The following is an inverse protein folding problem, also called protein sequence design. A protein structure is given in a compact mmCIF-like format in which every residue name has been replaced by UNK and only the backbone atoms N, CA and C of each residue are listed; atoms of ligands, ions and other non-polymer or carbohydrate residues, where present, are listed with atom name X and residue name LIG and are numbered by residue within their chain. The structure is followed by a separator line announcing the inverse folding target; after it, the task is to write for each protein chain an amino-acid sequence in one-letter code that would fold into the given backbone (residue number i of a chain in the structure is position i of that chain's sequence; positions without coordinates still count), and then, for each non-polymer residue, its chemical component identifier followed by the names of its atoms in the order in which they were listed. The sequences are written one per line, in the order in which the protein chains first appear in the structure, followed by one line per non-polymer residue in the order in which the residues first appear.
data_IF_089531777151
#
_entry.id   IF_089531777151
#
_cell.length_a   1.000
_cell.length_b   1.000
_cell.length_c   1.000
_cell.angle_alpha   90.00
_cell.angle_beta   90.00
_cell.angle_gamma   90.00
#
_symmetry.space_group_name_H-M   'P 1'
#
loop_
_entity.id
_entity.type
_entity.pdbx_description
1 polymer ?
2 non-polymer ?
3 water ?
#
# COMPACT_ATOMS: atom_id res chain seq x y z
N UNK A 21 24.09 19.45 -5.96
CA UNK A 21 22.70 19.59 -5.41
C UNK A 21 22.55 18.76 -4.13
N UNK A 22 21.74 19.24 -3.18
CA UNK A 22 21.55 18.47 -1.94
C UNK A 22 20.89 17.13 -2.27
N UNK A 23 21.10 16.14 -1.41
CA UNK A 23 20.50 14.82 -1.59
C UNK A 23 19.22 14.81 -0.78
N UNK A 24 18.08 14.78 -1.48
CA UNK A 24 16.76 14.80 -0.84
C UNK A 24 16.20 13.43 -0.49
N UNK A 25 15.84 13.25 0.78
CA UNK A 25 15.27 11.99 1.24
C UNK A 25 13.90 12.25 1.88
N UNK A 26 12.87 11.64 1.30
CA UNK A 26 11.52 11.78 1.81
C UNK A 26 11.17 10.65 2.75
N UNK A 27 10.55 10.98 3.87
CA UNK A 27 10.19 9.97 4.85
C UNK A 27 8.72 10.04 5.22
N UNK A 28 8.02 8.93 5.08
CA UNK A 28 6.62 8.93 5.44
C UNK A 28 6.21 7.74 6.32
N UNK A 29 4.91 7.62 6.55
CA UNK A 29 4.37 6.58 7.40
C UNK A 29 3.15 7.19 8.08
N UNK A 30 2.37 6.40 8.79
CA UNK A 30 1.19 6.94 9.45
C UNK A 30 1.55 7.79 10.65
N UNK A 31 0.55 8.35 11.31
CA UNK A 31 0.76 9.20 12.47
C UNK A 31 1.45 8.46 13.62
N UNK A 32 2.45 9.12 14.20
CA UNK A 32 3.21 8.57 15.31
C UNK A 32 3.86 7.22 14.98
N UNK A 33 4.21 7.04 13.71
CA UNK A 33 4.85 5.81 13.27
C UNK A 33 6.32 5.80 13.62
N UNK A 34 6.86 6.97 13.99
CA UNK A 34 8.26 7.08 14.34
C UNK A 34 9.11 7.63 13.20
N UNK A 35 8.51 8.43 12.32
CA UNK A 35 9.23 9.01 11.18
C UNK A 35 10.37 9.95 11.63
N UNK A 36 10.11 10.75 12.67
CA UNK A 36 11.09 11.67 13.17
C UNK A 36 12.28 10.92 13.76
N UNK A 37 12.01 9.92 14.59
CA UNK A 37 13.08 9.11 15.20
C UNK A 37 13.95 8.46 14.12
N UNK A 38 13.30 7.90 13.11
CA UNK A 38 14.02 7.26 12.02
C UNK A 38 14.96 8.28 11.40
N UNK A 39 14.48 9.50 11.19
CA UNK A 39 15.30 10.56 10.59
C UNK A 39 16.49 10.90 11.50
N UNK A 40 16.25 10.91 12.80
CA UNK A 40 17.27 11.22 13.77
C UNK A 40 18.35 10.13 13.79
N UNK A 41 17.91 8.86 13.80
CA UNK A 41 18.85 7.74 13.83
C UNK A 41 19.68 7.75 12.55
N UNK A 42 19.06 8.12 11.44
CA UNK A 42 19.79 8.15 10.19
C UNK A 42 20.89 9.20 10.27
N UNK A 43 20.55 10.39 10.77
CA UNK A 43 21.52 11.47 10.90
C UNK A 43 22.60 11.06 11.90
N UNK A 44 22.17 10.43 12.98
CA UNK A 44 23.06 9.97 14.03
C UNK A 44 24.13 9.02 13.46
N UNK A 45 23.71 8.12 12.58
CA UNK A 45 24.61 7.16 11.96
C UNK A 45 25.44 7.71 10.80
N UNK A 46 24.97 8.79 10.16
CA UNK A 46 25.74 9.38 9.06
C UNK A 46 26.95 10.11 9.59
N UNK A 55 32.93 15.44 6.18
CA UNK A 55 31.71 15.46 6.99
C UNK A 55 30.56 16.03 6.17
N UNK A 56 29.42 15.35 6.22
CA UNK A 56 28.24 15.78 5.48
C UNK A 56 27.31 16.63 6.37
N UNK A 57 26.85 17.75 5.82
CA UNK A 57 25.92 18.62 6.55
C UNK A 57 24.52 18.06 6.33
N UNK A 58 23.80 17.81 7.41
CA UNK A 58 22.46 17.24 7.31
C UNK A 58 21.39 18.04 8.07
N UNK A 59 20.19 18.11 7.51
CA UNK A 59 19.10 18.80 8.17
C UNK A 59 17.76 18.05 8.04
N UNK A 60 16.96 18.09 9.10
CA UNK A 60 15.68 17.41 9.09
C UNK A 60 14.54 18.42 9.08
N UNK A 61 13.67 18.31 8.08
CA UNK A 61 12.52 19.20 7.95
C UNK A 61 11.29 18.31 8.03
N UNK A 62 10.20 18.82 8.56
CA UNK A 62 8.98 18.04 8.66
C UNK A 62 7.85 18.67 7.86
N UNK A 63 6.96 17.85 7.32
CA UNK A 63 5.84 18.34 6.54
C UNK A 63 4.91 19.16 7.45
N UNK A 64 4.90 18.81 8.73
CA UNK A 64 4.07 19.48 9.72
C UNK A 64 4.28 20.98 9.80
N UNK A 65 5.50 21.42 9.54
CA UNK A 65 5.82 22.84 9.59
C UNK A 65 5.01 23.63 8.57
N UNK A 66 4.43 22.94 7.61
CA UNK A 66 3.66 23.60 6.56
C UNK A 66 2.17 23.41 6.58
N UNK A 67 1.61 23.10 7.75
CA UNK A 67 0.16 22.96 7.81
C UNK A 67 -0.39 24.33 7.42
N UNK A 68 -1.58 24.37 6.85
CA UNK A 68 -2.19 25.62 6.41
C UNK A 68 -2.65 26.52 7.55
N UNK A 69 -2.69 27.81 7.27
CA UNK A 69 -3.15 28.80 8.23
C UNK A 69 -4.67 28.63 8.23
N UNK A 70 -5.24 28.39 9.40
CA UNK A 70 -6.69 28.18 9.50
C UNK A 70 -7.51 29.42 9.81
N UNK A 71 -8.73 29.46 9.29
CA UNK A 71 -9.64 30.56 9.55
C UNK A 71 -10.10 30.35 10.99
N UNK A 72 -10.93 31.24 11.51
CA UNK A 72 -11.43 31.09 12.87
C UNK A 72 -12.45 29.95 12.93
N UNK A 73 -13.18 29.78 11.83
CA UNK A 73 -14.21 28.74 11.73
C UNK A 73 -13.56 27.35 11.71
N UNK A 74 -12.46 27.23 10.97
CA UNK A 74 -11.76 25.96 10.87
C UNK A 74 -11.08 25.66 12.20
N UNK A 75 -10.49 26.67 12.80
CA UNK A 75 -9.79 26.52 14.07
C UNK A 75 -10.78 26.06 15.13
N UNK A 76 -12.01 26.55 15.01
CA UNK A 76 -13.07 26.17 15.94
C UNK A 76 -13.30 24.67 15.81
N UNK A 77 -13.33 24.18 14.57
CA UNK A 77 -13.52 22.75 14.29
C UNK A 77 -12.40 21.96 14.95
N UNK A 78 -11.16 22.41 14.74
CA UNK A 78 -9.97 21.77 15.27
C UNK A 78 -10.00 21.62 16.79
N UNK A 79 -10.56 22.61 17.47
CA UNK A 79 -10.64 22.60 18.93
C UNK A 79 -11.55 21.51 19.44
N UNK A 80 -12.42 21.02 18.57
CA UNK A 80 -13.36 19.95 18.90
C UNK A 80 -12.93 18.64 18.22
N UNK A 81 -11.73 18.64 17.66
CA UNK A 81 -11.24 17.47 16.97
C UNK A 81 -12.21 17.15 15.84
N UNK A 82 -12.74 18.19 15.21
CA UNK A 82 -13.68 18.03 14.11
C UNK A 82 -13.13 18.54 12.80
N UNK A 83 -11.81 18.72 12.74
CA UNK A 83 -11.14 19.18 11.54
C UNK A 83 -10.21 18.08 11.05
N UNK A 84 -10.17 17.89 9.73
CA UNK A 84 -9.35 16.86 9.13
C UNK A 84 -7.93 17.33 8.81
N UNK A 85 -7.00 17.09 9.74
CA UNK A 85 -5.61 17.47 9.53
C UNK A 85 -4.84 16.37 8.82
N UNK A 86 -5.56 15.35 8.39
CA UNK A 86 -4.98 14.20 7.72
C UNK A 86 -5.35 14.10 6.25
N UNK A 87 -5.98 15.15 5.74
CA UNK A 87 -6.36 15.20 4.34
C UNK A 87 -5.27 15.99 3.63
N UNK A 88 -4.88 15.56 2.42
CA UNK A 88 -3.84 16.22 1.62
C UNK A 88 -3.92 17.75 1.64
N UNK A 89 -5.14 18.27 1.61
CA UNK A 89 -5.36 19.71 1.60
C UNK A 89 -5.16 20.44 2.91
N UNK A 90 -4.87 19.71 3.99
CA UNK A 90 -4.65 20.37 5.28
C UNK A 90 -3.29 21.06 5.25
N UNK A 91 -2.43 20.61 4.35
CA UNK A 91 -1.09 21.18 4.23
C UNK A 91 -1.01 22.26 3.17
N UNK A 92 -0.07 23.19 3.34
CA UNK A 92 0.14 24.27 2.40
C UNK A 92 1.06 23.74 1.31
N UNK A 93 0.56 22.77 0.54
CA UNK A 93 1.33 22.11 -0.51
C UNK A 93 2.09 23.01 -1.47
N UNK A 94 1.57 24.19 -1.76
CA UNK A 94 2.21 25.13 -2.69
C UNK A 94 3.51 25.65 -2.08
N UNK A 95 3.44 26.01 -0.81
CA UNK A 95 4.58 26.53 -0.08
C UNK A 95 5.66 25.45 0.05
N UNK A 96 5.22 24.22 0.30
CA UNK A 96 6.10 23.08 0.43
C UNK A 96 6.87 22.84 -0.86
N UNK A 97 6.14 22.78 -1.97
CA UNK A 97 6.76 22.55 -3.26
C UNK A 97 7.81 23.60 -3.57
N UNK A 98 7.47 24.85 -3.27
CA UNK A 98 8.35 25.97 -3.51
C UNK A 98 9.56 25.96 -2.57
N UNK A 99 9.32 25.71 -1.29
CA UNK A 99 10.40 25.68 -0.33
C UNK A 99 11.41 24.57 -0.62
N UNK A 100 10.91 23.40 -0.99
CA UNK A 100 11.76 22.25 -1.29
C UNK A 100 12.52 22.46 -2.60
N UNK A 101 11.92 23.19 -3.53
CA UNK A 101 12.56 23.44 -4.82
C UNK A 101 13.78 24.32 -4.62
N UNK A 102 13.63 25.33 -3.77
CA UNK A 102 14.70 26.27 -3.46
C UNK A 102 15.85 25.57 -2.74
N UNK A 103 15.54 24.61 -1.88
CA UNK A 103 16.57 23.86 -1.17
C UNK A 103 17.35 23.05 -2.21
N UNK A 104 16.60 22.46 -3.13
CA UNK A 104 17.17 21.66 -4.23
C UNK A 104 18.16 22.50 -5.04
N UNK A 105 17.90 23.80 -5.10
CA UNK A 105 18.72 24.73 -5.86
C UNK A 105 19.92 25.25 -5.07
N UNK A 106 20.05 24.82 -3.82
CA UNK A 106 21.17 25.25 -3.00
C UNK A 106 20.97 26.57 -2.29
N UNK A 107 19.75 27.10 -2.34
CA UNK A 107 19.47 28.37 -1.69
C UNK A 107 19.07 28.17 -0.24
N UNK A 108 19.48 29.09 0.63
CA UNK A 108 19.11 28.99 2.03
C UNK A 108 17.65 29.44 2.09
N UNK A 109 16.84 28.81 2.93
CA UNK A 109 15.43 29.16 3.00
C UNK A 109 14.89 29.44 4.39
N UNK A 110 13.68 30.00 4.42
CA UNK A 110 12.98 30.32 5.64
C UNK A 110 11.91 29.25 5.77
N UNK A 111 11.67 28.77 6.97
CA UNK A 111 10.68 27.72 7.19
C UNK A 111 9.70 28.05 8.31
N UNK A 112 8.41 27.85 8.05
CA UNK A 112 7.37 28.14 9.03
C UNK A 112 7.39 27.25 10.26
N UNK A 113 6.84 27.76 11.36
CA UNK A 113 6.76 27.07 12.65
C UNK A 113 5.28 26.94 13.02
N UNK A 114 4.82 25.70 13.18
CA UNK A 114 3.43 25.44 13.50
C UNK A 114 3.23 25.15 14.98
N UNK A 115 2.11 25.61 15.53
CA UNK A 115 1.83 25.38 16.93
C UNK A 115 0.64 24.44 17.06
N UNK A 116 0.91 23.24 17.55
CA UNK A 116 -0.12 22.22 17.70
C UNK A 116 -1.13 22.49 18.80
N UNK A 117 -0.79 23.35 19.75
CA UNK A 117 -1.71 23.64 20.84
C UNK A 117 -2.76 24.66 20.43
N UNK A 118 -2.46 25.46 19.42
CA UNK A 118 -3.40 26.48 18.95
C UNK A 118 -3.85 26.25 17.51
N UNK A 119 -3.27 25.24 16.87
CA UNK A 119 -3.60 24.92 15.48
C UNK A 119 -3.34 26.15 14.65
N UNK A 120 -2.21 26.81 14.90
CA UNK A 120 -1.88 28.03 14.17
C UNK A 120 -0.41 28.24 13.87
N UNK A 121 -0.15 28.81 12.70
CA UNK A 121 1.20 29.11 12.23
C UNK A 121 1.75 30.30 13.02
N UNK A 122 2.89 30.10 13.68
CA UNK A 122 3.51 31.15 14.47
C UNK A 122 4.12 32.22 13.58
N UNK A 123 4.35 33.41 14.13
CA UNK A 123 4.92 34.52 13.37
C UNK A 123 6.39 34.29 13.13
N UNK A 124 7.04 33.63 14.08
CA UNK A 124 8.46 33.34 13.99
C UNK A 124 8.77 32.35 12.86
N UNK A 125 9.94 32.49 12.27
CA UNK A 125 10.38 31.61 11.21
C UNK A 125 11.73 31.01 11.57
N UNK A 126 12.12 29.94 10.88
CA UNK A 126 13.40 29.31 11.15
C UNK A 126 14.25 29.23 9.88
N UNK A 127 15.48 29.73 9.97
CA UNK A 127 16.38 29.72 8.83
C UNK A 127 17.06 28.37 8.65
N UNK A 128 17.11 27.91 7.39
CA UNK A 128 17.73 26.64 7.09
C UNK A 128 18.75 26.83 5.97
N UNK A 129 20.02 26.85 6.36
CA UNK A 129 21.10 27.05 5.39
C UNK A 129 21.34 25.76 4.61
N UNK A 130 22.04 25.87 3.48
CA UNK A 130 22.35 24.73 2.61
C UNK A 130 22.82 23.49 3.38
N UNK A 131 22.75 22.34 2.72
CA UNK A 131 23.16 21.08 3.31
C UNK A 131 23.42 20.07 2.22
N UNK A 132 24.09 18.98 2.57
CA UNK A 132 24.40 17.91 1.61
C UNK A 132 23.27 16.91 1.55
N UNK A 133 22.60 16.72 2.69
CA UNK A 133 21.49 15.78 2.80
C UNK A 133 20.32 16.45 3.50
N UNK A 134 19.13 16.27 2.94
CA UNK A 134 17.93 16.84 3.51
C UNK A 134 16.86 15.77 3.68
N UNK A 135 16.39 15.62 4.91
CA UNK A 135 15.36 14.65 5.26
C UNK A 135 14.03 15.38 5.42
N UNK A 136 12.99 14.91 4.74
CA UNK A 136 11.66 15.51 4.81
C UNK A 136 10.65 14.44 5.25
N UNK A 137 10.07 14.61 6.43
CA UNK A 137 9.13 13.64 6.95
C UNK A 137 7.75 14.20 7.24
N UNK A 138 6.73 13.46 6.84
CA UNK A 138 5.36 13.88 7.06
C UNK A 138 4.40 12.77 6.66
N UNK A 139 3.20 12.77 7.23
CA UNK A 139 2.23 11.75 6.91
C UNK A 139 1.84 11.67 5.45
N UNK A 140 2.04 12.75 4.69
CA UNK A 140 1.69 12.77 3.28
C UNK A 140 2.77 13.35 2.39
N UNK A 141 4.03 13.07 2.71
CA UNK A 141 5.14 13.59 1.93
C UNK A 141 5.24 13.02 0.51
N UNK A 142 4.63 11.86 0.28
CA UNK A 142 4.69 11.23 -1.05
C UNK A 142 3.42 11.41 -1.86
N UNK A 143 2.41 12.07 -1.28
CA UNK A 143 1.14 12.27 -1.95
C UNK A 143 1.25 13.01 -3.28
N UNK A 144 1.61 14.29 -3.21
CA UNK A 144 1.78 15.10 -4.41
C UNK A 144 2.95 14.58 -5.23
N UNK A 145 2.71 14.24 -6.50
CA UNK A 145 3.76 13.74 -7.35
C UNK A 145 4.89 14.75 -7.60
N UNK A 146 4.55 16.04 -7.62
CA UNK A 146 5.57 17.06 -7.82
C UNK A 146 6.59 16.92 -6.69
N UNK A 147 6.09 16.98 -5.46
CA UNK A 147 6.94 16.85 -4.28
C UNK A 147 7.67 15.51 -4.27
N UNK A 148 6.92 14.45 -4.56
CA UNK A 148 7.45 13.08 -4.55
C UNK A 148 8.67 12.92 -5.44
N UNK A 149 8.63 13.51 -6.64
CA UNK A 149 9.74 13.41 -7.58
C UNK A 149 10.97 14.23 -7.15
N UNK A 150 10.81 15.03 -6.10
CA UNK A 150 11.93 15.85 -5.62
C UNK A 150 12.84 15.04 -4.70
N UNK A 151 12.38 13.85 -4.31
CA UNK A 151 13.15 12.99 -3.41
C UNK A 151 13.98 11.99 -4.20
N UNK A 152 15.25 11.85 -3.85
CA UNK A 152 16.12 10.90 -4.53
C UNK A 152 16.04 9.54 -3.85
N UNK A 153 15.35 9.55 -2.72
CA UNK A 153 15.14 8.34 -1.94
C UNK A 153 13.89 8.56 -1.08
N UNK A 154 13.06 7.53 -0.99
CA UNK A 154 11.83 7.62 -0.22
C UNK A 154 11.67 6.46 0.76
N UNK A 155 11.46 6.78 2.02
CA UNK A 155 11.31 5.78 3.07
C UNK A 155 9.92 5.84 3.68
N UNK A 156 9.35 4.67 3.96
CA UNK A 156 8.02 4.60 4.57
C UNK A 156 8.17 3.80 5.86
N UNK A 157 7.72 4.39 6.96
CA UNK A 157 7.81 3.75 8.26
C UNK A 157 6.51 3.01 8.52
N UNK A 158 6.62 1.71 8.74
CA UNK A 158 5.45 0.87 9.00
C UNK A 158 5.38 0.41 10.44
N UNK A 159 4.45 0.96 11.21
CA UNK A 159 4.32 0.57 12.60
C UNK A 159 2.90 0.10 12.87
N UNK A 160 2.76 -0.80 13.84
CA UNK A 160 1.45 -1.33 14.18
C UNK A 160 0.50 -0.21 14.55
N UNK A 161 -0.76 -0.33 14.11
CA UNK A 161 -1.77 0.67 14.37
C UNK A 161 -2.04 0.96 15.84
N UNK A 162 -2.12 -0.09 16.68
CA UNK A 162 -2.37 0.14 18.10
C UNK A 162 -1.15 0.78 18.78
N UNK A 163 0.04 0.51 18.25
CA UNK A 163 1.28 1.07 18.77
C UNK A 163 1.30 2.56 18.42
N UNK A 164 0.84 2.86 17.21
CA UNK A 164 0.78 4.23 16.71
C UNK A 164 -0.22 5.06 17.52
N UNK A 165 -1.39 4.49 17.77
CA UNK A 165 -2.41 5.20 18.52
C UNK A 165 -1.93 5.49 19.93
N UNK A 166 -1.36 4.46 20.57
CA UNK A 166 -0.88 4.61 21.94
C UNK A 166 0.03 5.84 22.04
N UNK A 167 0.98 5.95 21.12
CA UNK A 167 1.89 7.08 21.11
C UNK A 167 1.14 8.39 20.86
N UNK A 168 0.28 8.39 19.84
CA UNK A 168 -0.52 9.56 19.49
C UNK A 168 -1.20 10.14 20.72
N UNK A 169 -1.86 9.26 21.48
CA UNK A 169 -2.58 9.66 22.70
C UNK A 169 -1.69 10.29 23.77
N UNK A 170 -0.55 9.67 24.04
CA UNK A 170 0.35 10.20 25.05
C UNK A 170 1.04 11.49 24.60
N UNK A 171 1.40 11.54 23.33
CA UNK A 171 2.07 12.70 22.75
C UNK A 171 1.11 13.88 22.64
N UNK A 172 -0.12 13.60 22.25
CA UNK A 172 -1.12 14.66 22.12
C UNK A 172 -1.45 15.28 23.46
N UNK A 173 -1.66 14.44 24.47
CA UNK A 173 -1.96 14.90 25.81
C UNK A 173 -0.78 15.65 26.40
N UNK A 174 0.40 15.07 26.24
CA UNK A 174 1.62 15.64 26.77
C UNK A 174 2.19 16.86 26.06
N UNK A 175 2.37 16.78 24.74
CA UNK A 175 2.96 17.88 24.00
C UNK A 175 2.03 18.81 23.24
N UNK A 176 0.79 18.40 23.02
CA UNK A 176 -0.11 19.26 22.24
C UNK A 176 -1.36 19.71 23.01
N UNK A 177 -1.30 19.56 24.33
CA UNK A 177 -2.41 19.95 25.19
C UNK A 177 -3.79 19.58 24.69
N UNK A 178 -4.07 18.28 24.63
CA UNK A 178 -5.37 17.84 24.16
C UNK A 178 -5.97 16.84 25.12
N UNK A 179 -7.27 16.61 24.97
CA UNK A 179 -7.98 15.66 25.84
C UNK A 179 -8.21 14.32 25.17
N UNK A 180 -8.04 13.25 25.93
CA UNK A 180 -8.21 11.89 25.42
C UNK A 180 -9.43 11.73 24.52
N UNK A 181 -10.60 12.00 25.06
CA UNK A 181 -11.83 11.86 24.28
C UNK A 181 -11.82 12.61 22.95
N UNK A 182 -11.21 13.79 22.92
CA UNK A 182 -11.14 14.57 21.67
C UNK A 182 -10.14 13.90 20.72
N UNK A 183 -9.11 13.30 21.30
CA UNK A 183 -8.09 12.62 20.51
C UNK A 183 -8.72 11.40 19.82
N UNK A 184 -9.24 10.48 20.61
CA UNK A 184 -9.85 9.27 20.08
C UNK A 184 -10.92 9.57 19.05
N UNK A 185 -11.72 10.60 19.32
CA UNK A 185 -12.79 10.99 18.40
C UNK A 185 -12.20 11.45 17.07
N UNK A 186 -11.18 12.29 17.12
CA UNK A 186 -10.56 12.79 15.90
C UNK A 186 -9.86 11.67 15.14
N UNK A 187 -9.26 10.75 15.88
CA UNK A 187 -8.54 9.63 15.30
C UNK A 187 -9.51 8.74 14.51
N UNK A 188 -10.55 8.30 15.19
CA UNK A 188 -11.55 7.43 14.60
C UNK A 188 -12.33 8.12 13.46
N UNK A 189 -12.61 9.40 13.60
CA UNK A 189 -13.36 10.14 12.59
C UNK A 189 -12.54 10.59 11.40
N UNK A 190 -11.29 10.99 11.65
CA UNK A 190 -10.45 11.49 10.57
C UNK A 190 -9.13 10.78 10.28
N UNK A 191 -8.27 10.68 11.28
CA UNK A 191 -6.95 10.07 11.11
C UNK A 191 -6.92 8.69 10.45
N UNK A 192 -7.59 7.71 11.04
CA UNK A 192 -7.62 6.36 10.50
C UNK A 192 -8.19 6.34 9.06
N UNK A 193 -9.37 6.95 8.84
CA UNK A 193 -9.94 6.96 7.49
C UNK A 193 -8.98 7.62 6.48
N UNK A 194 -8.36 8.71 6.90
CA UNK A 194 -7.43 9.41 6.02
C UNK A 194 -6.17 8.57 5.76
N UNK A 195 -5.73 7.85 6.78
CA UNK A 195 -4.54 7.01 6.66
C UNK A 195 -4.76 5.93 5.60
N UNK A 196 -5.88 5.24 5.69
CA UNK A 196 -6.21 4.19 4.74
C UNK A 196 -6.43 4.73 3.34
N UNK A 197 -6.97 5.93 3.25
CA UNK A 197 -7.26 6.51 1.93
C UNK A 197 -6.16 7.35 1.30
N UNK A 198 -5.42 8.10 2.12
CA UNK A 198 -4.38 8.95 1.55
C UNK A 198 -2.95 8.57 1.83
N UNK A 199 -2.67 8.18 3.08
CA UNK A 199 -1.32 7.82 3.49
C UNK A 199 -0.87 6.45 2.97
N UNK A 200 -1.43 5.38 3.55
CA UNK A 200 -1.10 4.00 3.18
C UNK A 200 -0.87 3.77 1.69
N UNK A 201 -1.70 4.36 0.83
CA UNK A 201 -1.46 4.13 -0.60
C UNK A 201 -0.08 4.56 -1.08
N UNK A 202 0.47 5.62 -0.47
CA UNK A 202 1.79 6.13 -0.88
C UNK A 202 2.96 5.18 -0.58
N UNK A 203 2.74 4.16 0.24
CA UNK A 203 3.80 3.22 0.55
C UNK A 203 4.33 2.58 -0.73
N UNK A 204 3.50 2.54 -1.76
CA UNK A 204 3.94 1.94 -3.02
C UNK A 204 5.08 2.71 -3.66
N UNK A 205 5.28 3.96 -3.26
CA UNK A 205 6.34 4.80 -3.83
C UNK A 205 7.67 4.70 -3.11
N UNK A 206 7.68 4.04 -1.96
CA UNK A 206 8.90 3.92 -1.19
C UNK A 206 9.95 3.02 -1.85
N UNK A 207 11.21 3.39 -1.66
CA UNK A 207 12.34 2.61 -2.18
C UNK A 207 12.67 1.60 -1.09
N UNK A 208 12.35 1.95 0.16
CA UNK A 208 12.58 1.07 1.31
C UNK A 208 11.42 1.22 2.29
N UNK A 209 10.89 0.09 2.75
CA UNK A 209 9.81 0.10 3.72
C UNK A 209 10.44 -0.34 5.04
N UNK A 210 10.17 0.40 6.10
CA UNK A 210 10.78 0.07 7.38
C UNK A 210 9.81 -0.36 8.46
N UNK A 211 9.67 -1.68 8.68
CA UNK A 211 8.76 -2.14 9.73
C UNK A 211 9.41 -1.92 11.10
N UNK A 212 8.60 -1.76 12.13
CA UNK A 212 9.13 -1.55 13.49
C UNK A 212 9.83 -0.18 13.64
N UNK A 213 9.83 0.60 12.57
CA UNK A 213 10.43 1.92 12.59
C UNK A 213 11.85 2.05 13.09
N UNK A 214 12.10 3.12 13.83
CA UNK A 214 13.42 3.41 14.39
C UNK A 214 14.14 2.21 15.00
N UNK A 215 13.37 1.23 15.49
CA UNK A 215 13.96 0.04 16.12
C UNK A 215 14.58 -0.97 15.15
N UNK A 216 14.33 -0.78 13.87
CA UNK A 216 14.87 -1.66 12.84
C UNK A 216 16.25 -1.13 12.46
N UNK A 217 17.21 -1.27 13.38
CA UNK A 217 18.56 -0.79 13.14
C UNK A 217 19.20 -1.40 11.90
N UNK A 218 18.87 -2.65 11.61
CA UNK A 218 19.44 -3.31 10.43
C UNK A 218 19.02 -2.54 9.17
N UNK A 219 17.72 -2.27 9.03
CA UNK A 219 17.23 -1.56 7.85
C UNK A 219 17.80 -0.15 7.79
N UNK A 220 17.83 0.55 8.92
CA UNK A 220 18.35 1.91 8.93
C UNK A 220 19.83 1.92 8.54
N UNK A 221 20.58 0.91 8.99
CA UNK A 221 22.00 0.79 8.68
C UNK A 221 22.27 0.60 7.19
N UNK A 222 21.42 -0.17 6.52
CA UNK A 222 21.60 -0.40 5.09
C UNK A 222 21.31 0.90 4.37
N UNK A 223 20.33 1.64 4.89
CA UNK A 223 19.95 2.90 4.29
C UNK A 223 21.09 3.91 4.41
N UNK A 224 21.62 4.12 5.62
CA UNK A 224 22.71 5.08 5.77
C UNK A 224 23.93 4.62 4.98
N UNK A 225 24.06 3.32 4.82
CA UNK A 225 25.18 2.76 4.08
C UNK A 225 24.96 3.08 2.60
N UNK A 226 23.70 3.08 2.19
CA UNK A 226 23.33 3.37 0.81
C UNK A 226 23.49 4.87 0.53
N UNK A 227 23.17 5.69 1.52
CA UNK A 227 23.29 7.13 1.39
C UNK A 227 24.76 7.49 1.30
N UNK A 228 25.55 6.83 2.14
CA UNK A 228 26.99 7.07 2.17
C UNK A 228 27.63 6.73 0.80
N UNK A 229 27.25 5.60 0.22
CA UNK A 229 27.77 5.17 -1.07
C UNK A 229 27.48 6.15 -2.19
N UNK A 230 26.25 6.66 -2.24
CA UNK A 230 25.88 7.60 -3.29
C UNK A 230 26.66 8.90 -3.19
N UNK A 231 26.89 9.38 -1.96
CA UNK A 231 27.64 10.60 -1.75
C UNK A 231 29.12 10.40 -2.05
N UNK A 232 29.45 9.24 -2.65
CA UNK A 232 30.82 8.92 -3.03
C UNK A 232 30.84 8.46 -4.49
N UNK B 21 -26.96 -8.51 -15.82
CA UNK B 21 -25.84 -7.86 -15.05
C UNK B 21 -25.14 -8.89 -14.16
N UNK B 22 -23.90 -9.26 -14.49
CA UNK B 22 -23.09 -10.23 -13.75
C UNK B 22 -22.71 -9.85 -12.30
N UNK B 23 -22.70 -10.86 -11.44
CA UNK B 23 -22.36 -10.70 -10.04
C UNK B 23 -20.86 -10.97 -9.84
N UNK B 24 -20.13 -9.90 -9.55
CA UNK B 24 -18.68 -9.95 -9.34
C UNK B 24 -18.26 -10.24 -7.91
N UNK B 25 -17.47 -11.29 -7.76
CA UNK B 25 -16.95 -11.67 -6.45
C UNK B 25 -15.43 -11.59 -6.49
N UNK B 26 -14.84 -10.84 -5.56
CA UNK B 26 -13.40 -10.73 -5.51
C UNK B 26 -12.79 -11.67 -4.47
N UNK B 27 -11.67 -12.28 -4.80
CA UNK B 27 -11.02 -13.19 -3.86
C UNK B 27 -9.52 -12.90 -3.76
N UNK B 28 -9.06 -12.73 -2.52
CA UNK B 28 -7.64 -12.45 -2.30
C UNK B 28 -7.04 -13.36 -1.24
N UNK B 29 -5.75 -13.20 -1.03
CA UNK B 29 -5.03 -14.01 -0.07
C UNK B 29 -3.59 -13.98 -0.53
N UNK B 30 -2.70 -14.55 0.28
CA UNK B 30 -1.29 -14.57 -0.09
C UNK B 30 -1.01 -15.61 -1.16
N UNK B 31 0.24 -15.67 -1.60
CA UNK B 31 0.63 -16.63 -2.63
C UNK B 31 0.34 -18.05 -2.16
N UNK B 32 -0.28 -18.83 -3.04
CA UNK B 32 -0.60 -20.23 -2.77
C UNK B 32 -1.55 -20.46 -1.59
N UNK B 33 -2.38 -19.47 -1.30
CA UNK B 33 -3.33 -19.60 -0.20
C UNK B 33 -4.49 -20.51 -0.59
N UNK B 34 -4.59 -20.81 -1.88
CA UNK B 34 -5.65 -21.67 -2.37
C UNK B 34 -6.80 -20.87 -2.94
N UNK B 35 -6.49 -19.66 -3.41
CA UNK B 35 -7.52 -18.80 -3.98
C UNK B 35 -8.18 -19.40 -5.22
N UNK B 36 -7.40 -20.10 -6.04
CA UNK B 36 -7.93 -20.69 -7.26
C UNK B 36 -8.86 -21.86 -6.95
N UNK B 37 -8.51 -22.66 -5.94
CA UNK B 37 -9.33 -23.79 -5.53
C UNK B 37 -10.65 -23.33 -4.94
N UNK B 38 -10.61 -22.29 -4.13
CA UNK B 38 -11.82 -21.76 -3.50
C UNK B 38 -12.78 -21.39 -4.61
N UNK B 39 -12.27 -20.73 -5.64
CA UNK B 39 -13.10 -20.32 -6.76
C UNK B 39 -13.71 -21.54 -7.45
N UNK B 40 -12.86 -22.54 -7.68
CA UNK B 40 -13.29 -23.77 -8.34
C UNK B 40 -14.39 -24.44 -7.52
N UNK B 41 -14.18 -24.53 -6.20
CA UNK B 41 -15.16 -25.16 -5.31
C UNK B 41 -16.50 -24.43 -5.37
N UNK B 42 -16.46 -23.10 -5.44
CA UNK B 42 -17.68 -22.31 -5.50
C UNK B 42 -18.46 -22.64 -6.79
N UNK B 43 -17.73 -22.70 -7.90
CA UNK B 43 -18.32 -23.02 -9.19
C UNK B 43 -18.99 -24.37 -9.06
N UNK B 44 -18.19 -25.36 -8.70
CA UNK B 44 -18.65 -26.73 -8.52
C UNK B 44 -19.94 -26.77 -7.71
N UNK B 45 -19.87 -26.30 -6.46
CA UNK B 45 -21.04 -26.32 -5.59
C UNK B 45 -22.25 -25.61 -6.17
N UNK B 46 -22.05 -24.48 -6.84
CA UNK B 46 -23.18 -23.78 -7.42
C UNK B 46 -23.93 -24.71 -8.37
N UNK B 47 -23.17 -25.53 -9.09
CA UNK B 47 -23.76 -26.47 -10.03
C UNK B 47 -24.35 -27.74 -9.45
N UNK B 48 -24.62 -27.77 -8.15
CA UNK B 48 -25.20 -28.95 -7.50
C UNK B 48 -26.56 -28.66 -6.88
N UNK B 53 -32.36 -26.17 -15.62
CA UNK B 53 -33.17 -25.19 -16.35
C UNK B 53 -32.71 -23.77 -16.00
N UNK B 54 -32.20 -23.61 -14.79
CA UNK B 54 -31.72 -22.31 -14.33
C UNK B 54 -30.28 -22.36 -13.81
N UNK B 55 -29.50 -23.35 -14.26
CA UNK B 55 -28.10 -23.47 -13.84
C UNK B 55 -27.35 -22.20 -14.26
N UNK B 56 -26.75 -21.52 -13.29
CA UNK B 56 -26.04 -20.28 -13.54
C UNK B 56 -24.69 -20.39 -14.25
N UNK B 57 -24.40 -19.41 -15.11
CA UNK B 57 -23.14 -19.40 -15.82
C UNK B 57 -22.11 -18.70 -14.93
N UNK B 58 -21.00 -19.39 -14.69
CA UNK B 58 -19.96 -18.85 -13.83
C UNK B 58 -18.63 -18.82 -14.59
N UNK B 59 -17.74 -17.91 -14.21
CA UNK B 59 -16.44 -17.81 -14.84
C UNK B 59 -15.40 -17.29 -13.84
N UNK B 60 -14.18 -17.79 -13.98
CA UNK B 60 -13.08 -17.40 -13.10
C UNK B 60 -11.96 -16.65 -13.83
N UNK B 61 -11.58 -15.49 -13.28
CA UNK B 61 -10.52 -14.65 -13.84
C UNK B 61 -9.36 -14.53 -12.85
N UNK B 62 -8.15 -14.34 -13.37
CA UNK B 62 -6.96 -14.19 -12.51
C UNK B 62 -6.32 -12.82 -12.65
N UNK B 63 -5.96 -12.21 -11.52
CA UNK B 63 -5.31 -10.91 -11.54
C UNK B 63 -3.98 -11.14 -12.25
N UNK B 64 -3.46 -12.36 -12.09
CA UNK B 64 -2.20 -12.79 -12.69
C UNK B 64 -2.15 -12.63 -14.20
N UNK B 65 -3.30 -12.69 -14.86
CA UNK B 65 -3.32 -12.52 -16.31
C UNK B 65 -2.94 -11.10 -16.69
N UNK B 66 -2.97 -10.19 -15.70
CA UNK B 66 -2.67 -8.79 -15.96
C UNK B 66 -1.29 -8.32 -15.54
N UNK B 67 -0.35 -9.24 -15.37
CA UNK B 67 1.00 -8.82 -15.01
C UNK B 67 1.52 -7.97 -16.15
N UNK B 68 2.33 -6.98 -15.81
CA UNK B 68 2.88 -6.08 -16.81
C UNK B 68 3.91 -6.75 -17.72
N UNK B 69 4.14 -6.13 -18.87
CA UNK B 69 5.12 -6.61 -19.83
C UNK B 69 6.45 -6.04 -19.31
N UNK B 70 7.40 -6.93 -19.03
CA UNK B 70 8.68 -6.50 -18.50
C UNK B 70 9.65 -6.11 -19.60
N UNK B 71 10.61 -5.26 -19.25
CA UNK B 71 11.63 -4.80 -20.20
C UNK B 71 12.73 -5.85 -20.22
N UNK B 72 13.72 -5.66 -21.08
CA UNK B 72 14.82 -6.59 -21.19
C UNK B 72 15.53 -6.72 -19.84
N UNK B 73 15.77 -5.57 -19.20
CA UNK B 73 16.42 -5.53 -17.90
C UNK B 73 15.57 -6.20 -16.81
N UNK B 74 14.30 -5.86 -16.76
CA UNK B 74 13.39 -6.42 -15.76
C UNK B 74 13.27 -7.92 -15.91
N UNK B 75 13.19 -8.40 -17.14
CA UNK B 75 13.09 -9.83 -17.39
C UNK B 75 14.34 -10.57 -16.93
N UNK B 76 15.50 -9.98 -17.20
CA UNK B 76 16.76 -10.59 -16.81
C UNK B 76 16.76 -10.81 -15.31
N UNK B 77 16.43 -9.77 -14.56
CA UNK B 77 16.39 -9.86 -13.10
C UNK B 77 15.37 -10.88 -12.61
N UNK B 78 14.30 -11.06 -13.38
CA UNK B 78 13.24 -12.00 -13.01
C UNK B 78 13.75 -13.43 -13.07
N UNK B 79 14.59 -13.69 -14.06
CA UNK B 79 15.17 -15.02 -14.24
C UNK B 79 16.04 -15.36 -13.03
N UNK B 80 16.67 -14.34 -12.46
CA UNK B 80 17.52 -14.53 -11.30
C UNK B 80 16.70 -14.47 -10.00
N UNK B 81 15.39 -14.25 -10.15
CA UNK B 81 14.51 -14.17 -8.99
C UNK B 81 14.76 -12.88 -8.25
N UNK B 82 15.16 -11.85 -8.99
CA UNK B 82 15.46 -10.56 -8.41
C UNK B 82 14.44 -9.47 -8.79
N UNK B 83 13.25 -9.88 -9.18
CA UNK B 83 12.21 -8.92 -9.56
C UNK B 83 11.05 -9.08 -8.59
N UNK B 84 10.43 -7.97 -8.22
CA UNK B 84 9.31 -8.02 -7.28
C UNK B 84 7.94 -8.11 -7.97
N UNK B 85 7.42 -9.33 -8.11
CA UNK B 85 6.12 -9.53 -8.73
C UNK B 85 4.98 -9.44 -7.71
N UNK B 86 5.33 -9.05 -6.49
CA UNK B 86 4.35 -8.91 -5.41
C UNK B 86 4.06 -7.47 -5.04
N UNK B 87 4.65 -6.56 -5.78
CA UNK B 87 4.46 -5.14 -5.55
C UNK B 87 3.30 -4.66 -6.44
N UNK B 88 2.51 -3.69 -5.95
CA UNK B 88 1.38 -3.17 -6.71
C UNK B 88 1.74 -2.78 -8.14
N UNK B 89 2.96 -2.28 -8.33
CA UNK B 89 3.40 -1.86 -9.66
C UNK B 89 3.62 -2.98 -10.65
N UNK B 90 3.64 -4.22 -10.18
CA UNK B 90 3.87 -5.35 -11.07
C UNK B 90 2.63 -5.65 -11.91
N UNK B 91 1.47 -5.14 -11.48
CA UNK B 91 0.24 -5.41 -12.20
C UNK B 91 -0.21 -4.19 -13.02
N UNK B 92 -1.05 -4.43 -14.02
CA UNK B 92 -1.58 -3.35 -14.85
C UNK B 92 -2.94 -2.98 -14.25
N UNK B 93 -2.93 -2.26 -13.14
CA UNK B 93 -4.17 -1.89 -12.47
C UNK B 93 -5.13 -1.12 -13.35
N UNK B 94 -4.60 -0.35 -14.30
CA UNK B 94 -5.46 0.42 -15.20
C UNK B 94 -6.20 -0.55 -16.11
N UNK B 95 -5.45 -1.49 -16.70
CA UNK B 95 -6.04 -2.48 -17.59
C UNK B 95 -7.05 -3.34 -16.83
N UNK B 96 -6.75 -3.64 -15.58
CA UNK B 96 -7.63 -4.44 -14.73
C UNK B 96 -8.95 -3.71 -14.47
N UNK B 97 -8.86 -2.47 -14.04
CA UNK B 97 -10.06 -1.69 -13.74
C UNK B 97 -10.97 -1.57 -14.95
N UNK B 98 -10.40 -1.24 -16.10
CA UNK B 98 -11.18 -1.09 -17.32
C UNK B 98 -11.87 -2.42 -17.66
N UNK B 99 -11.09 -3.48 -17.76
CA UNK B 99 -11.64 -4.79 -18.08
C UNK B 99 -12.76 -5.20 -17.12
N UNK B 100 -12.53 -5.01 -15.83
CA UNK B 100 -13.53 -5.36 -14.82
C UNK B 100 -14.82 -4.55 -14.94
N UNK B 101 -14.68 -3.25 -15.11
CA UNK B 101 -15.85 -2.37 -15.26
C UNK B 101 -16.75 -2.81 -16.40
N UNK B 102 -16.13 -3.25 -17.50
CA UNK B 102 -16.88 -3.68 -18.67
C UNK B 102 -17.67 -4.96 -18.40
N UNK B 103 -17.04 -5.96 -17.77
CA UNK B 103 -17.74 -7.20 -17.46
C UNK B 103 -18.91 -6.85 -16.55
N UNK B 104 -18.64 -5.97 -15.60
CA UNK B 104 -19.64 -5.48 -14.65
C UNK B 104 -20.89 -4.99 -15.41
N UNK B 105 -20.64 -4.34 -16.54
CA UNK B 105 -21.70 -3.78 -17.39
C UNK B 105 -22.24 -4.78 -18.43
N UNK B 106 -21.86 -6.05 -18.31
CA UNK B 106 -22.33 -7.06 -19.24
C UNK B 106 -21.63 -7.17 -20.58
N UNK B 107 -20.66 -6.29 -20.84
CA UNK B 107 -19.93 -6.34 -22.09
C UNK B 107 -19.01 -7.54 -22.02
N UNK B 108 -18.70 -8.14 -23.17
CA UNK B 108 -17.79 -9.28 -23.17
C UNK B 108 -16.42 -8.62 -23.38
N UNK B 109 -15.35 -9.27 -22.92
CA UNK B 109 -14.03 -8.65 -23.04
C UNK B 109 -12.90 -9.58 -23.44
N UNK B 110 -11.74 -8.98 -23.73
CA UNK B 110 -10.53 -9.72 -24.10
C UNK B 110 -9.59 -9.65 -22.90
N UNK B 111 -8.92 -10.76 -22.62
CA UNK B 111 -8.00 -10.85 -21.49
C UNK B 111 -6.68 -11.48 -21.92
N UNK B 112 -5.55 -10.85 -21.56
CA UNK B 112 -4.24 -11.39 -21.94
C UNK B 112 -3.91 -12.72 -21.27
N UNK B 113 -2.80 -13.30 -21.71
CA UNK B 113 -2.32 -14.58 -21.18
C UNK B 113 -0.88 -14.38 -20.77
N UNK B 114 -0.57 -14.73 -19.52
CA UNK B 114 0.77 -14.55 -18.98
C UNK B 114 1.50 -15.86 -18.80
N UNK B 115 2.73 -15.93 -19.32
CA UNK B 115 3.55 -17.13 -19.19
C UNK B 115 4.47 -16.96 -17.98
N UNK B 116 4.34 -17.86 -17.00
CA UNK B 116 5.15 -17.81 -15.80
C UNK B 116 6.55 -18.37 -16.01
N UNK B 117 6.71 -19.23 -17.00
CA UNK B 117 8.04 -19.79 -17.24
C UNK B 117 8.97 -18.78 -17.89
N UNK B 118 8.42 -17.80 -18.61
CA UNK B 118 9.23 -16.78 -19.27
C UNK B 118 8.90 -15.35 -18.81
N UNK B 119 8.12 -15.22 -17.75
CA UNK B 119 7.73 -13.92 -17.23
C UNK B 119 7.34 -12.99 -18.38
N UNK B 120 6.59 -13.53 -19.32
CA UNK B 120 6.19 -12.73 -20.47
C UNK B 120 4.71 -12.86 -20.80
N UNK B 121 4.20 -11.85 -21.49
CA UNK B 121 2.81 -11.81 -21.91
C UNK B 121 2.75 -12.38 -23.32
N UNK B 122 1.96 -13.42 -23.52
CA UNK B 122 1.82 -14.02 -24.85
C UNK B 122 1.06 -13.09 -25.78
N UNK B 123 1.13 -13.35 -27.08
CA UNK B 123 0.42 -12.53 -28.06
C UNK B 123 -1.04 -12.96 -28.06
N UNK B 124 -1.26 -14.23 -27.70
CA UNK B 124 -2.58 -14.84 -27.62
C UNK B 124 -3.50 -14.09 -26.65
N UNK B 125 -4.71 -13.77 -27.10
CA UNK B 125 -5.66 -13.06 -26.26
C UNK B 125 -6.96 -13.89 -26.11
N UNK B 126 -7.38 -14.11 -24.87
CA UNK B 126 -8.58 -14.90 -24.59
C UNK B 126 -9.87 -14.09 -24.53
N UNK B 127 -10.95 -14.67 -25.06
CA UNK B 127 -12.24 -13.99 -25.05
C UNK B 127 -13.07 -14.46 -23.85
N UNK B 128 -13.52 -13.50 -23.06
CA UNK B 128 -14.33 -13.79 -21.89
C UNK B 128 -15.71 -13.14 -22.00
N UNK B 129 -16.75 -13.96 -22.05
CA UNK B 129 -18.12 -13.44 -22.14
C UNK B 129 -18.69 -13.27 -20.73
N UNK B 130 -19.66 -12.36 -20.56
CA UNK B 130 -20.29 -12.10 -19.26
C UNK B 130 -20.89 -13.38 -18.68
N UNK B 131 -21.18 -13.37 -17.39
CA UNK B 131 -21.76 -14.54 -16.75
C UNK B 131 -22.59 -14.13 -15.55
N UNK B 132 -23.37 -15.06 -15.02
CA UNK B 132 -24.19 -14.77 -13.86
C UNK B 132 -23.24 -14.38 -12.73
N UNK B 133 -22.17 -15.16 -12.61
CA UNK B 133 -21.16 -14.94 -11.57
C UNK B 133 -19.77 -14.85 -12.16
N UNK B 134 -19.03 -13.83 -11.74
CA UNK B 134 -17.67 -13.64 -12.21
C UNK B 134 -16.76 -13.64 -10.99
N UNK B 135 -15.81 -14.57 -10.97
CA UNK B 135 -14.87 -14.66 -9.87
C UNK B 135 -13.52 -14.11 -10.31
N UNK B 136 -12.94 -13.25 -9.48
CA UNK B 136 -11.66 -12.63 -9.78
C UNK B 136 -10.71 -12.84 -8.59
N UNK B 137 -9.63 -13.58 -8.82
CA UNK B 137 -8.66 -13.88 -7.77
C UNK B 137 -7.29 -13.26 -8.02
N UNK B 138 -6.62 -12.86 -6.94
CA UNK B 138 -5.31 -12.25 -7.05
C UNK B 138 -4.81 -11.84 -5.68
N UNK B 139 -3.49 -11.92 -5.48
CA UNK B 139 -2.89 -11.55 -4.20
C UNK B 139 -3.14 -10.11 -3.79
N UNK B 140 -3.45 -9.26 -4.76
CA UNK B 140 -3.68 -7.86 -4.43
C UNK B 140 -5.03 -7.37 -4.98
N UNK B 141 -5.95 -8.32 -5.19
CA UNK B 141 -7.27 -7.99 -5.70
C UNK B 141 -7.96 -6.83 -5.00
N UNK B 142 -7.74 -6.69 -3.69
CA UNK B 142 -8.39 -5.63 -2.93
C UNK B 142 -7.51 -4.41 -2.68
N UNK B 143 -6.35 -4.33 -3.33
CA UNK B 143 -5.46 -3.20 -3.11
C UNK B 143 -6.03 -1.87 -3.56
N UNK B 144 -6.33 -1.77 -4.85
CA UNK B 144 -6.91 -0.55 -5.40
C UNK B 144 -8.34 -0.35 -4.92
N UNK B 145 -8.62 0.81 -4.35
CA UNK B 145 -9.95 1.14 -3.85
C UNK B 145 -11.03 1.08 -4.92
N UNK B 146 -10.70 1.50 -6.14
CA UNK B 146 -11.67 1.48 -7.24
C UNK B 146 -12.07 0.07 -7.65
N UNK B 147 -11.08 -0.79 -7.79
CA UNK B 147 -11.32 -2.18 -8.16
C UNK B 147 -12.16 -2.85 -7.07
N UNK B 148 -11.77 -2.59 -5.82
CA UNK B 148 -12.44 -3.13 -4.63
C UNK B 148 -13.95 -2.87 -4.58
N UNK B 149 -14.38 -1.70 -5.04
CA UNK B 149 -15.80 -1.34 -5.01
C UNK B 149 -16.61 -1.99 -6.13
N UNK B 150 -15.90 -2.48 -7.15
CA UNK B 150 -16.55 -3.16 -8.25
C UNK B 150 -17.05 -4.55 -7.80
N UNK B 151 -16.48 -5.07 -6.73
CA UNK B 151 -16.86 -6.38 -6.21
C UNK B 151 -18.11 -6.32 -5.34
N UNK B 152 -19.02 -7.28 -5.52
CA UNK B 152 -20.25 -7.31 -4.74
C UNK B 152 -20.10 -8.21 -3.54
N UNK B 153 -19.04 -9.02 -3.57
CA UNK B 153 -18.70 -9.89 -2.46
C UNK B 153 -17.17 -9.99 -2.50
N UNK B 154 -16.55 -10.05 -1.32
CA UNK B 154 -15.09 -10.12 -1.23
C UNK B 154 -14.68 -11.18 -0.22
N UNK B 155 -13.85 -12.13 -0.66
CA UNK B 155 -13.40 -13.19 0.23
C UNK B 155 -11.88 -13.18 0.34
N UNK B 156 -11.37 -13.37 1.55
CA UNK B 156 -9.93 -13.41 1.74
C UNK B 156 -9.61 -14.80 2.23
N UNK B 157 -8.72 -15.48 1.52
CA UNK B 157 -8.34 -16.84 1.89
C UNK B 157 -7.16 -16.76 2.83
N UNK B 158 -7.35 -17.24 4.05
CA UNK B 158 -6.31 -17.19 5.06
C UNK B 158 -5.65 -18.57 5.31
N UNK B 159 -4.54 -18.84 4.62
CA UNK B 159 -3.85 -20.11 4.79
C UNK B 159 -2.50 -19.95 5.46
N UNK B 160 -2.21 -20.86 6.39
CA UNK B 160 -0.94 -20.85 7.12
C UNK B 160 0.25 -20.55 6.22
N UNK B 161 1.14 -19.70 6.72
CA UNK B 161 2.33 -19.28 5.99
C UNK B 161 3.23 -20.41 5.51
N UNK B 162 3.50 -21.40 6.37
CA UNK B 162 4.36 -22.50 5.95
C UNK B 162 3.64 -23.38 4.93
N UNK B 163 2.35 -23.62 5.17
CA UNK B 163 1.56 -24.43 4.24
C UNK B 163 1.61 -23.79 2.86
N UNK B 164 1.52 -22.47 2.81
CA UNK B 164 1.56 -21.73 1.56
C UNK B 164 2.92 -21.84 0.86
N UNK B 165 4.01 -21.69 1.61
CA UNK B 165 5.34 -21.76 1.01
C UNK B 165 5.57 -23.14 0.40
N UNK B 166 5.18 -24.17 1.14
CA UNK B 166 5.34 -25.54 0.70
C UNK B 166 4.74 -25.71 -0.71
N UNK B 167 3.53 -25.21 -0.88
CA UNK B 167 2.83 -25.29 -2.15
C UNK B 167 3.49 -24.43 -3.22
N UNK B 168 3.86 -23.21 -2.85
CA UNK B 168 4.50 -22.27 -3.76
C UNK B 168 5.72 -22.92 -4.41
N UNK B 169 6.51 -23.61 -3.58
CA UNK B 169 7.71 -24.28 -4.02
C UNK B 169 7.44 -25.43 -4.99
N UNK B 170 6.55 -26.33 -4.60
CA UNK B 170 6.22 -27.47 -5.44
C UNK B 170 5.63 -27.01 -6.77
N UNK B 171 4.70 -26.07 -6.68
CA UNK B 171 4.06 -25.54 -7.87
C UNK B 171 5.06 -24.84 -8.79
N UNK B 172 5.92 -24.00 -8.23
CA UNK B 172 6.90 -23.27 -9.02
C UNK B 172 7.88 -24.19 -9.74
N UNK B 173 8.33 -25.23 -9.07
CA UNK B 173 9.27 -26.16 -9.66
C UNK B 173 8.66 -26.93 -10.84
N UNK B 174 7.48 -27.50 -10.61
CA UNK B 174 6.82 -28.30 -11.62
C UNK B 174 5.99 -27.57 -12.69
N UNK B 175 5.63 -26.32 -12.45
CA UNK B 175 4.80 -25.59 -13.43
C UNK B 175 5.34 -24.27 -13.96
N UNK B 176 6.09 -23.55 -13.15
CA UNK B 176 6.61 -22.26 -13.57
C UNK B 176 8.11 -22.30 -13.86
N UNK B 177 8.63 -23.52 -13.94
CA UNK B 177 10.03 -23.74 -14.23
C UNK B 177 11.01 -22.98 -13.35
N UNK B 178 10.85 -23.09 -12.03
CA UNK B 178 11.76 -22.40 -11.12
C UNK B 178 12.56 -23.41 -10.31
N UNK B 179 13.75 -22.99 -9.87
CA UNK B 179 14.62 -23.81 -9.05
C UNK B 179 14.50 -23.42 -7.59
N UNK B 180 14.57 -24.42 -6.72
CA UNK B 180 14.45 -24.23 -5.28
C UNK B 180 15.10 -22.96 -4.75
N UNK B 181 16.42 -22.87 -4.88
CA UNK B 181 17.16 -21.72 -4.41
C UNK B 181 16.58 -20.36 -4.83
N UNK B 182 16.20 -20.24 -6.10
CA UNK B 182 15.64 -18.99 -6.60
C UNK B 182 14.28 -18.73 -5.96
N UNK B 183 13.51 -19.80 -5.80
CA UNK B 183 12.19 -19.70 -5.19
C UNK B 183 12.30 -19.17 -3.76
N UNK B 184 13.09 -19.85 -2.94
CA UNK B 184 13.26 -19.43 -1.56
C UNK B 184 13.87 -18.05 -1.45
N UNK B 185 14.69 -17.68 -2.42
CA UNK B 185 15.34 -16.38 -2.41
C UNK B 185 14.32 -15.27 -2.70
N UNK B 186 13.55 -15.48 -3.77
CA UNK B 186 12.53 -14.55 -4.19
C UNK B 186 11.49 -14.41 -3.09
N UNK B 187 11.11 -15.53 -2.49
CA UNK B 187 10.10 -15.52 -1.44
C UNK B 187 10.49 -14.68 -0.24
N UNK B 188 11.68 -14.95 0.31
CA UNK B 188 12.17 -14.21 1.46
C UNK B 188 12.45 -12.74 1.17
N UNK B 189 12.90 -12.44 -0.03
CA UNK B 189 13.23 -11.08 -0.40
C UNK B 189 12.05 -10.20 -0.84
N UNK B 190 11.07 -10.77 -1.52
CA UNK B 190 9.96 -9.95 -1.97
C UNK B 190 8.58 -10.41 -1.56
N UNK B 191 8.26 -11.67 -1.83
CA UNK B 191 6.93 -12.20 -1.53
C UNK B 191 6.48 -11.98 -0.08
N UNK B 192 7.22 -12.54 0.87
CA UNK B 192 6.86 -12.40 2.28
C UNK B 192 6.74 -10.93 2.70
N UNK B 193 7.75 -10.12 2.39
CA UNK B 193 7.64 -8.71 2.76
C UNK B 193 6.43 -8.03 2.12
N UNK B 194 6.24 -8.28 0.81
CA UNK B 194 5.15 -7.67 0.06
C UNK B 194 3.78 -8.14 0.52
N UNK B 195 3.71 -9.36 1.05
CA UNK B 195 2.45 -9.90 1.54
C UNK B 195 2.02 -9.16 2.80
N UNK B 196 2.99 -8.82 3.63
CA UNK B 196 2.72 -8.12 4.88
C UNK B 196 2.58 -6.62 4.62
N UNK B 197 3.23 -6.15 3.57
CA UNK B 197 3.22 -4.72 3.23
C UNK B 197 2.00 -4.30 2.44
N UNK B 198 1.61 -5.13 1.48
CA UNK B 198 0.48 -4.79 0.62
C UNK B 198 -0.76 -5.69 0.68
N UNK B 199 -0.56 -7.01 0.76
CA UNK B 199 -1.70 -7.91 0.77
C UNK B 199 -2.52 -7.92 2.07
N UNK B 200 -1.86 -8.26 3.17
CA UNK B 200 -2.52 -8.32 4.48
C UNK B 200 -3.42 -7.16 4.88
N UNK B 201 -3.00 -5.90 4.63
CA UNK B 201 -3.83 -4.73 4.99
C UNK B 201 -5.18 -4.64 4.27
N UNK B 202 -5.35 -5.38 3.18
CA UNK B 202 -6.63 -5.33 2.45
C UNK B 202 -7.62 -6.33 3.02
N UNK B 203 -7.12 -7.21 3.89
CA UNK B 203 -7.92 -8.26 4.51
C UNK B 203 -9.18 -7.73 5.21
N UNK B 204 -9.08 -6.55 5.82
CA UNK B 204 -10.19 -5.93 6.52
C UNK B 204 -11.39 -5.57 5.64
N UNK B 205 -11.17 -5.48 4.34
CA UNK B 205 -12.26 -5.13 3.43
C UNK B 205 -13.14 -6.31 3.03
N UNK B 206 -12.67 -7.53 3.29
CA UNK B 206 -13.43 -8.70 2.91
C UNK B 206 -14.72 -8.85 3.70
N UNK B 207 -15.69 -9.53 3.11
CA UNK B 207 -16.97 -9.81 3.75
C UNK B 207 -16.74 -11.00 4.66
N UNK B 208 -15.95 -11.94 4.16
CA UNK B 208 -15.63 -13.16 4.88
C UNK B 208 -14.16 -13.54 4.64
N UNK B 209 -13.49 -13.93 5.72
CA UNK B 209 -12.12 -14.37 5.63
C UNK B 209 -12.19 -15.87 5.87
N UNK B 210 -11.73 -16.64 4.89
CA UNK B 210 -11.78 -18.09 4.98
C UNK B 210 -10.51 -18.71 5.52
N UNK B 211 -10.54 -19.19 6.77
CA UNK B 211 -9.32 -19.81 7.32
C UNK B 211 -9.17 -21.20 6.70
N UNK B 212 -7.91 -21.59 6.47
CA UNK B 212 -7.56 -22.89 5.87
C UNK B 212 -8.15 -23.07 4.47
N UNK B 213 -8.33 -21.96 3.77
CA UNK B 213 -8.85 -21.96 2.41
C UNK B 213 -9.82 -23.01 1.94
N UNK B 214 -9.47 -23.66 0.83
CA UNK B 214 -10.29 -24.68 0.19
C UNK B 214 -10.83 -25.75 1.13
N UNK B 215 -10.00 -26.22 2.07
CA UNK B 215 -10.42 -27.25 3.01
C UNK B 215 -11.64 -26.84 3.83
N UNK B 216 -11.81 -25.54 4.06
CA UNK B 216 -12.95 -25.09 4.87
C UNK B 216 -14.26 -25.17 4.07
N UNK B 217 -14.90 -26.34 4.11
CA UNK B 217 -16.15 -26.51 3.38
C UNK B 217 -17.30 -25.81 4.08
N UNK B 218 -17.20 -25.64 5.39
CA UNK B 218 -18.26 -24.97 6.14
C UNK B 218 -18.43 -23.54 5.63
N UNK B 219 -17.33 -22.79 5.60
CA UNK B 219 -17.39 -21.41 5.15
C UNK B 219 -17.74 -21.34 3.67
N UNK B 220 -17.19 -22.27 2.88
CA UNK B 220 -17.45 -22.25 1.46
C UNK B 220 -18.91 -22.59 1.14
N UNK B 221 -19.55 -23.35 2.03
CA UNK B 221 -20.95 -23.70 1.85
C UNK B 221 -21.84 -22.53 2.21
N UNK B 222 -21.39 -21.71 3.15
CA UNK B 222 -22.15 -20.53 3.56
C UNK B 222 -22.08 -19.47 2.48
N UNK B 223 -20.92 -19.36 1.85
CA UNK B 223 -20.72 -18.37 0.79
C UNK B 223 -21.56 -18.76 -0.44
N UNK B 224 -21.53 -20.03 -0.81
CA UNK B 224 -22.30 -20.48 -1.95
C UNK B 224 -23.79 -20.24 -1.69
N UNK B 225 -24.21 -20.59 -0.47
CA UNK B 225 -25.59 -20.41 -0.05
C UNK B 225 -26.02 -18.96 -0.24
N UNK B 226 -25.24 -18.05 0.34
CA UNK B 226 -25.50 -16.63 0.26
C UNK B 226 -25.53 -16.13 -1.20
N UNK B 227 -24.69 -16.71 -2.04
CA UNK B 227 -24.65 -16.32 -3.45
C UNK B 227 -25.95 -16.72 -4.15
N UNK B 228 -26.42 -17.93 -3.88
CA UNK B 228 -27.65 -18.41 -4.48
C UNK B 228 -28.85 -17.61 -3.97
N UNK B 229 -28.86 -17.30 -2.68
CA UNK B 229 -29.95 -16.52 -2.09
C UNK B 229 -30.08 -15.17 -2.80
N UNK B 230 -28.94 -14.52 -3.04
CA UNK B 230 -28.94 -13.23 -3.70
C UNK B 230 -29.34 -13.30 -5.17
N UNK B 231 -28.76 -14.26 -5.88
CA UNK B 231 -29.03 -14.43 -7.30
C UNK B 231 -30.47 -14.78 -7.64
N UNK B 232 -31.11 -15.61 -6.83
CA UNK B 232 -32.49 -15.99 -7.10
C UNK B 232 -33.47 -14.89 -6.68
N UNK B 233 -33.22 -14.28 -5.53
CA UNK B 233 -34.10 -13.23 -5.06
C UNK B 233 -33.74 -12.78 -3.66
X LIG C 1 2.71 13.22 12.95
X LIG C 1 3.25 12.59 11.64
X LIG C 1 1.89 12.15 13.72
X LIG C 1 3.89 13.69 14.03
X LIG C 1 1.62 14.42 12.47
X LIG C 1 5.45 13.43 13.65
X LIG C 1 6.23 13.90 14.88
X LIG C 1 5.85 14.28 12.40
X LIG C 1 5.56 11.79 13.35
X LIG C 1 6.34 10.61 14.23
X LIG C 1 7.86 10.98 14.25
X LIG C 1 6.02 9.37 13.37
X LIG C 1 5.73 10.56 15.66
X LIG C 1 0.44 13.78 12.19
X LIG C 1 -0.80 14.21 12.86
X LIG C 1 -0.90 15.37 13.68
X LIG C 1 -2.28 15.74 13.61
X LIG C 1 -2.76 15.28 12.21
X LIG C 1 -4.16 14.95 12.24
X LIG C 1 -1.89 14.12 11.86
X LIG C 1 -2.44 12.84 12.10
X LIG C 1 -2.50 17.18 13.78
X LIG C 1 -1.94 18.09 12.90
X LIG C 1 -3.33 17.61 14.84
X LIG C 1 -3.87 16.87 15.64
X LIG C 1 -3.51 18.99 14.91
X LIG C 1 -2.96 19.97 14.04
X LIG C 1 -3.22 21.16 14.22
X LIG C 1 -2.13 19.45 12.99
X LIG D 1 -0.42 -16.88 -6.82
X LIG D 1 -1.51 -16.00 -6.16
X LIG D 1 0.44 -17.51 -5.70
X LIG D 1 -0.95 -18.19 -7.70
X LIG D 1 0.57 -15.81 -7.69
X LIG D 1 -2.54 -18.55 -7.83
X LIG D 1 -2.54 -19.87 -8.64
X LIG D 1 -3.29 -17.43 -8.62
X LIG D 1 -3.12 -18.71 -6.28
X LIG D 1 -3.46 -20.11 -5.44
X LIG D 1 -4.63 -20.86 -6.20
X LIG D 1 -3.91 -19.62 -4.04
X LIG D 1 -2.16 -20.97 -5.43
X LIG D 1 1.41 -15.17 -6.79
X LIG D 1 2.84 -15.13 -7.07
X LIG D 1 3.43 -15.56 -8.29
X LIG D 1 4.66 -14.88 -8.37
X LIG D 1 4.48 -13.56 -7.59
X LIG D 1 5.73 -13.27 -6.95
X LIG D 1 3.36 -13.82 -6.62
X LIG D 1 3.75 -14.02 -5.27
X LIG D 1 5.05 -14.57 -9.75
X LIG D 1 4.21 -13.87 -10.60
X LIG D 1 6.33 -15.01 -10.17
X LIG D 1 7.10 -15.63 -9.45
X LIG D 1 6.65 -14.68 -11.48
X LIG D 1 5.87 -13.97 -12.39
X LIG D 1 6.31 -13.75 -13.52
X LIG D 1 4.57 -13.55 -11.91
#
# INVERSE_FOLDING_TARGET
PGMAGDSEQTLQNHQQPNGGEPFLIGVSGGTASGKSSVCAKIVQLLGQNEVDYRQKQVVILSQDSFYRVLTSEQKAKALKGQFNFDHPDAFDNELILKTLKEITEGKTVQIPVYDFVSHSRKEETVTVYPADVVLFEGILAFYSQEVRDLFQMKLFVDTDADTRLSRRVLRDISERGRDLEQILSQYITFVKPAFEEFCLPTKKYADVIIPRGADNLVAINLIVQHIQDILNGGPSKRQTNGCLNGYTPSRK
PGMAGDSEQTLQNHQQPNGGEPFLIGVSGGTASGKSSVCAKIVQLLGQNEVDYRQKQVVILSQDSFYRVLTSEQKAKALKGQFNFDHPDAFDNELILKTLKEITEGKTVQIPVYDFVSHSRKEETVTVYPADVVLFEGILAFYSQEVRDLFQMKLFVDTDADTRLSRRVLRDISERGRDLEQILSQYITFVKPAFEEFCLPTKKYADVIIPRGADNLVAINLIVQHIQDILNGGPSKRQTNGCLNGYTPSRK
UTP PA O1A O2A O3A O5' PB O1B O2B O3B PG O1G O2G O3G C5' C4' O4' C1' C2' O2' C3' O3' N1 C6 C2 O2 N3 C4 O4 C5
UTP PA O1A O2A O3A O5' PB O1B O2B O3B PG O1G O2G O3G C5' C4' O4' C1' C2' O2' C3' O3' N1 C6 C2 O2 N3 C4 O4 C5
#
